data_IF_413331897344
#
_entry.id   IF_413331897344
#
_cell.length_a   1.000
_cell.length_b   1.000
_cell.length_c   1.000
_cell.angle_alpha   90.00
_cell.angle_beta   90.00
_cell.angle_gamma   90.00
#
_symmetry.space_group_name_H-M   'P 1'
#
loop_
_entity.id
_entity.type
_entity.pdbx_description
1 polymer ?
#
# COMPACT_ATOMS: atom_id res chain seq x y z
N UNK A 1 -5.76 -4.83 16.31
CA UNK A 1 -4.43 -3.94 15.41
C UNK A 1 -5.65 -3.58 13.70
N UNK A 2 -5.73 -2.49 13.26
CA UNK A 2 -6.45 -2.34 12.08
C UNK A 2 -5.27 -1.74 10.95
N UNK A 3 -5.39 -2.38 9.79
CA UNK A 3 -4.81 -2.33 8.42
C UNK A 3 -5.74 -1.54 7.23
N UNK A 4 -4.73 -1.43 6.52
CA UNK A 4 -4.85 -0.90 5.33
C UNK A 4 -4.36 -1.21 4.27
N UNK A 5 -5.41 -1.88 2.85
CA UNK A 5 -4.59 -2.55 2.13
C UNK A 5 -3.53 -1.56 0.90
N UNK A 6 -2.14 -2.04 0.60
CA UNK A 6 -1.99 -1.14 -0.81
C UNK A 6 -1.50 -2.12 -1.45
N UNK A 7 -1.47 -1.26 -3.00
CA UNK A 7 -1.38 -2.39 -4.47
C UNK A 7 -0.18 -3.32 -3.94
N UNK A 8 0.57 -3.77 -3.33
CA UNK A 8 1.31 -5.39 -3.12
C UNK A 8 0.24 -6.73 -2.39
N UNK A 9 -0.57 -5.29 -1.18
CA UNK A 9 -1.17 -6.76 -0.58
C UNK A 9 -2.11 -6.98 -1.20
N UNK A 10 -3.20 -5.89 -2.49
CA UNK A 10 -4.05 -6.20 -3.40
C UNK A 10 -3.45 -7.68 -4.18
N UNK A 11 -2.29 -7.70 -4.47
CA UNK A 11 -1.77 -8.58 -5.48
C UNK A 11 -1.40 -9.49 -4.60
N UNK A 12 -1.57 -9.73 -3.55
CA UNK A 12 -1.87 -11.38 -2.95
C UNK A 12 -2.87 -11.29 -2.54
N UNK A 13 -4.17 -10.72 -2.44
CA UNK A 13 -5.64 -10.50 -2.14
C UNK A 13 -6.09 -11.46 -3.68
N UNK A 14 -5.64 -10.74 -4.51
CA UNK A 14 -5.48 -11.36 -5.90
C UNK A 14 -5.65 -12.79 -6.50
N UNK A 15 -4.28 -13.57 -5.57
CA UNK A 15 -3.57 -14.68 -5.69
C UNK A 15 -4.19 -15.48 -4.99
N UNK A 16 -4.45 -14.82 -3.58
CA UNK A 16 -5.33 -15.82 -2.97
C UNK A 16 -6.79 -16.09 -3.68
N UNK A 17 -7.84 -15.46 -3.93
CA UNK A 17 -8.86 -15.45 -4.91
C UNK A 17 -9.03 -16.64 -5.58
N UNK A 18 -9.60 -17.57 -6.15
CA UNK A 18 -9.88 -18.77 -6.64
C UNK A 18 -9.77 -17.88 -8.27
N UNK A 19 -8.71 -18.46 -9.27
CA UNK A 19 -8.67 -18.06 -10.44
C UNK A 19 -7.62 -17.20 -10.93
N UNK A 20 -6.77 -16.36 -9.61
CA UNK A 20 -5.59 -15.40 -9.73
C UNK A 20 -4.62 -15.63 -9.98
N UNK A 21 -3.67 -14.99 -11.19
CA UNK A 21 -2.38 -15.72 -11.23
C UNK A 21 -2.12 -17.09 -12.48
N UNK A 22 -1.72 -16.43 -13.43
CA UNK A 22 -1.29 -17.03 -14.85
C UNK A 22 -0.05 -16.35 -15.07
N UNK A 23 0.47 -16.89 -16.08
CA UNK A 23 2.08 -16.27 -16.61
C UNK A 23 2.18 -14.71 -16.78
N UNK A 24 1.35 -13.61 -16.66
CA UNK A 24 1.16 -12.59 -16.86
C UNK A 24 1.47 -12.32 -15.36
N UNK A 25 0.92 -12.76 -14.55
CA UNK A 25 0.67 -12.27 -13.71
C UNK A 25 2.51 -13.05 -12.70
N UNK A 26 2.88 -14.00 -12.96
CA UNK A 26 4.19 -14.78 -12.52
C UNK A 26 5.17 -13.59 -13.20
N UNK A 27 4.93 -13.01 -14.45
CA UNK A 27 6.04 -12.49 -15.34
C UNK A 27 6.24 -10.79 -14.47
N UNK A 28 4.86 -10.65 -14.22
CA UNK A 28 5.32 -8.69 -13.67
C UNK A 28 5.03 -8.64 -12.51
N UNK A 29 4.96 -9.84 -11.66
CA UNK A 29 5.01 -9.42 -9.54
C UNK A 29 5.57 -10.52 -9.79
N UNK A 30 6.16 -12.04 -9.79
CA UNK A 30 6.91 -12.76 -9.06
C UNK A 30 8.27 -12.58 -9.71
N UNK A 31 8.32 -12.37 -11.28
CA UNK A 31 9.59 -12.54 -11.77
C UNK A 31 10.31 -11.33 -11.36
N UNK A 32 9.50 -10.09 -11.64
CA UNK A 32 10.41 -8.74 -11.28
C UNK A 32 10.59 -8.71 -10.21
N UNK A 33 9.56 -8.90 -8.99
CA UNK A 33 10.24 -8.57 -7.91
C UNK A 33 11.28 -9.87 -6.94
N UNK A 34 11.19 -10.82 -7.17
CA UNK A 34 11.90 -12.07 -6.60
C UNK A 34 11.73 -11.98 -5.00
N UNK A 35 12.55 -12.20 -4.50
CA UNK A 35 13.05 -12.27 -3.36
C UNK A 35 12.29 -11.14 -2.75
N UNK A 36 11.86 -10.06 -2.70
CA UNK A 36 11.03 -9.21 -2.77
C UNK A 36 9.40 -9.17 -2.67
N UNK A 37 9.23 -10.21 -3.35
CA UNK A 37 7.82 -10.77 -3.56
C UNK A 37 7.29 -11.10 -2.52
N UNK A 38 6.34 -10.78 -1.82
CA UNK A 38 5.47 -11.32 -0.37
C UNK A 38 5.10 -12.64 -0.58
N UNK A 39 4.65 -13.02 -2.05
CA UNK A 39 3.97 -13.95 -2.09
C UNK A 39 5.17 -15.60 -2.54
N UNK A 40 6.60 -14.95 -2.96
CA UNK A 40 7.79 -15.72 -2.72
C UNK A 40 8.29 -15.79 -1.48
N UNK A 41 8.40 -15.00 -0.48
CA UNK A 41 8.81 -14.92 0.88
C UNK A 41 7.83 -16.15 2.00
N UNK A 42 6.25 -16.05 1.66
CA UNK A 42 5.24 -16.77 2.05
C UNK A 42 5.63 -17.87 1.84
N UNK A 43 5.74 -18.40 0.30
CA UNK A 43 6.47 -19.73 -0.45
C UNK A 43 7.58 -20.29 0.39
N UNK A 44 8.32 -19.61 0.52
CA UNK A 44 10.14 -20.13 1.38
C UNK A 44 9.67 -19.79 2.75
N UNK A 45 8.57 -19.35 3.24
CA UNK A 45 8.67 -19.73 5.07
C UNK A 45 7.51 -21.45 4.93
N UNK A 46 7.20 -21.22 3.48
CA UNK A 46 6.53 -22.69 3.92
C UNK A 46 7.06 -23.92 3.54
N UNK A 47 8.55 -23.58 2.77
CA UNK A 47 9.12 -24.15 2.39
C UNK A 47 9.17 -24.94 1.19
N UNK A 48 8.15 -24.17 0.11
CA UNK A 48 8.08 -24.12 -1.43
C UNK A 48 8.97 -22.92 -1.93
N UNK A 49 9.58 -23.56 -3.19
CA UNK A 49 10.12 -22.49 -4.09
C UNK A 49 9.88 -22.77 -5.74
N UNK A 50 9.00 -21.42 -5.73
CA UNK A 50 8.41 -21.22 -6.82
C UNK A 50 9.73 -20.65 -8.16
N UNK A 51 9.39 -21.71 -8.79
CA UNK A 51 10.58 -21.70 -10.28
C UNK A 51 9.91 -21.46 -11.39
N UNK A 52 8.57 -21.62 -11.45
CA UNK A 52 7.80 -20.96 -12.80
C UNK A 52 6.47 -20.94 -12.76
N UNK A 53 5.58 -20.70 -13.49
CA UNK A 53 4.22 -19.69 -13.45
C UNK A 53 3.22 -21.33 -13.27
N UNK A 54 3.76 -22.52 -13.79
CA UNK A 54 3.26 -23.83 -13.69
C UNK A 54 2.95 -24.27 -12.31
N UNK A 55 3.78 -23.35 -11.01
CA UNK A 55 3.76 -23.37 -9.67
C UNK A 55 2.59 -22.92 -9.43
N UNK A 56 2.51 -22.15 -9.44
CA UNK A 56 1.48 -20.55 -9.04
C UNK A 56 0.33 -21.60 -7.92
N UNK A 57 -0.46 -22.43 -8.84
CA UNK A 57 -1.61 -23.14 -7.91
C UNK A 57 -1.14 -23.69 -6.92
N UNK A 58 0.01 -24.91 -6.61
CA UNK A 58 0.91 -25.30 -5.93
C UNK A 58 1.30 -24.19 -4.82
N UNK A 59 1.60 -22.84 -5.09
CA UNK A 59 2.15 -21.96 -4.33
C UNK A 59 1.27 -21.79 -3.98
N UNK A 60 0.14 -21.35 -4.21
CA UNK A 60 -1.35 -20.77 -3.64
C UNK A 60 -1.99 -21.69 -2.58
N UNK A 61 -2.04 -23.40 -2.96
CA UNK A 61 -2.79 -23.75 -1.82
C UNK A 61 -1.58 -24.10 -0.55
N UNK A 62 -0.45 -24.04 -0.31
CA UNK A 62 1.02 -23.90 0.53
C UNK A 62 0.65 -22.66 0.82
N UNK A 63 0.45 -21.41 -0.23
CA UNK A 63 0.07 -20.29 1.15
C UNK A 63 -0.98 -20.15 1.99
N UNK A 64 -2.29 -20.38 1.43
CA UNK A 64 -3.48 -20.88 2.26
C UNK A 64 -3.62 -21.37 3.06
N UNK A 65 -3.08 -22.71 3.25
CA UNK A 65 -2.64 -23.91 3.96
C UNK A 65 -1.79 -23.22 5.41
N UNK A 66 -0.63 -22.48 5.41
CA UNK A 66 0.22 -22.08 6.22
C UNK A 66 -0.49 -20.88 6.52
N UNK A 67 -0.76 -20.16 6.16
CA UNK A 67 -1.24 -18.11 5.84
C UNK A 67 -2.28 -17.71 5.90
N UNK A 68 -3.37 -18.99 6.22
CA UNK A 68 -4.89 -18.91 6.28
C UNK A 68 -5.53 -17.18 6.72
N UNK A 69 -4.91 -17.18 8.19
CA UNK A 69 -4.93 -16.46 9.12
C UNK A 69 -5.18 -14.74 8.58
N UNK A 70 -3.62 -14.84 7.91
CA UNK A 70 -2.80 -13.31 7.52
C UNK A 70 -3.27 -13.01 5.94
N UNK A 71 -3.78 -14.20 4.94
CA UNK A 71 -4.25 -13.64 4.40
C UNK A 71 -5.96 -13.28 4.31
N UNK A 72 -6.76 -13.78 5.65
CA UNK A 72 -7.93 -13.38 5.77
C UNK A 72 -8.20 -11.76 6.39
N UNK A 73 -7.02 -11.69 7.07
CA UNK A 73 -6.65 -9.91 7.44
C UNK A 73 -6.29 -9.44 6.58
N UNK A 74 -5.46 -10.19 5.40
CA UNK A 74 -5.21 -8.88 3.89
C UNK A 74 -6.42 -8.71 3.64
N UNK A 75 -7.51 -10.04 3.91
CA UNK A 75 -8.76 -9.63 2.60
C UNK A 75 -10.00 -8.65 3.30
N UNK A 76 -9.82 -8.85 4.84
CA UNK A 76 -10.31 -8.19 5.69
C UNK A 76 -10.18 -6.21 5.61
N UNK A 77 -9.13 -5.79 4.91
CA UNK A 77 -8.64 -4.51 5.18
C UNK A 77 -9.31 -3.89 3.88
N UNK A 78 -9.98 -2.65 4.85
CA UNK A 78 -10.70 -1.41 3.69
C UNK A 78 -9.51 -0.52 3.03
N UNK A 79 -10.09 0.08 1.78
CA UNK A 79 -9.18 1.01 0.90
C UNK A 79 -8.88 1.45 2.06
N UNK A 80 -10.10 2.15 2.25
CA UNK A 80 -10.34 4.17 3.03
C UNK A 80 -10.59 3.51 4.76
N UNK A 81 -9.67 4.50 5.85
CA UNK A 81 -10.18 4.62 6.55
C UNK A 81 -10.76 5.45 7.24
N UNK A 82 -11.88 5.92 7.79
CA UNK A 82 -12.24 7.08 8.02
C UNK A 82 -12.37 7.60 9.79
N UNK A 83 -12.05 8.23 10.11
CA UNK A 83 -12.15 8.93 11.22
C UNK A 83 -12.72 9.94 11.26
N UNK A 84 -13.17 10.77 12.12
CA UNK A 84 -13.50 11.72 12.98
C UNK A 84 -12.91 13.09 12.46
N UNK A 85 -11.00 12.85 12.66
CA UNK A 85 -10.00 13.87 12.21
C UNK A 85 -9.03 13.15 10.79
N UNK A 86 -9.39 12.12 10.41
CA UNK A 86 -8.32 11.05 9.22
C UNK A 86 -8.93 10.62 8.59
N UNK A 87 -8.23 10.78 7.27
CA UNK A 87 -8.35 9.58 6.37
C UNK A 87 -7.21 9.13 5.81
N UNK A 88 -7.30 8.05 5.89
CA UNK A 88 -5.93 7.01 5.59
C UNK A 88 -6.79 6.42 4.32
N UNK A 89 -5.51 6.49 3.54
CA UNK A 89 -5.77 5.22 2.08
C UNK A 89 -4.54 5.78 1.63
N UNK A 90 -4.31 4.43 0.33
CA UNK A 90 -2.70 4.43 0.27
C UNK A 90 -2.32 5.28 -0.45
N UNK A 91 -3.52 5.68 -2.08
CA UNK A 91 -3.01 6.46 -3.05
C UNK A 91 -3.37 7.60 -2.70
N UNK A 92 -4.15 7.78 -2.67
CA UNK A 92 -5.12 9.16 -2.44
C UNK A 92 -6.63 8.89 -2.76
N UNK A 93 -7.89 9.81 -2.58
CA UNK A 93 -9.02 10.82 -3.18
C UNK A 93 -9.11 11.41 -3.59
N UNK A 94 -9.93 11.72 -4.29
CA UNK A 94 -10.40 12.91 -5.10
C UNK A 94 -10.98 14.39 -4.05
N UNK A 95 -12.07 13.64 -3.47
CA UNK A 95 -12.83 14.11 -2.09
C UNK A 95 -12.82 12.93 -1.18
N UNK A 96 -13.55 14.22 -0.05
CA UNK A 96 -14.24 13.20 1.27
C UNK A 96 -15.42 13.19 1.31
N UNK A 97 -16.18 13.63 0.52
CA UNK A 97 -17.57 13.30 0.54
C UNK A 97 -17.97 12.48 -0.75
N UNK A 98 -17.22 11.71 -1.47
CA UNK A 98 -17.83 10.70 -2.51
C UNK A 98 -16.68 9.69 -2.31
N UNK A 99 -16.95 8.74 -0.86
CA UNK A 99 -15.85 8.01 -0.81
C UNK A 99 -16.22 6.46 -0.73
N UNK A 100 -17.45 6.38 -1.10
CA UNK A 100 -18.29 4.76 -1.45
C UNK A 100 -18.53 4.90 -3.15
N UNK A 101 -18.00 3.48 -3.22
CA UNK A 101 -18.40 2.92 -4.72
C UNK A 101 -16.95 3.40 -5.56
N UNK A 102 -15.69 3.68 -4.84
CA UNK A 102 -14.83 4.19 -5.53
C UNK A 102 -14.03 3.08 -5.91
N UNK A 103 -13.32 3.32 -6.85
CA UNK A 103 -12.68 2.01 -7.75
C UNK A 103 -11.13 2.22 -6.56
N UNK A 104 -11.31 0.70 -5.85
CA UNK A 104 -10.14 0.23 -5.21
C UNK A 104 -8.70 0.53 -5.75
N UNK A 105 -8.58 0.25 -6.90
CA UNK A 105 -7.26 0.35 -7.07
C UNK A 105 -6.60 1.86 -7.36
N UNK A 106 -7.87 2.69 -8.17
CA UNK A 106 -7.50 3.94 -8.02
C UNK A 106 -7.29 4.83 -6.94
N UNK A 107 -7.79 4.30 -5.61
CA UNK A 107 -7.39 4.36 -4.56
C UNK A 107 -6.19 3.98 -3.78
N UNK A 108 -5.68 2.61 -4.24
CA UNK A 108 -4.39 2.50 -4.43
C UNK A 108 -3.21 3.16 -5.09
N UNK A 109 -3.47 3.12 -6.17
CA UNK A 109 -2.38 3.65 -7.34
C UNK A 109 -2.93 4.87 -7.87
N UNK A 110 -2.12 6.32 -6.96
CA UNK A 110 -2.81 6.93 -7.67
C UNK A 110 -1.62 7.95 -7.47
N UNK A 111 -0.57 7.73 -8.30
CA UNK A 111 0.87 8.35 -8.75
C UNK A 111 0.60 9.91 -8.95
N UNK A 112 1.54 10.85 -8.18
CA UNK A 112 1.68 12.36 -8.10
C UNK A 112 0.57 12.98 -7.02
N UNK A 113 -0.35 12.03 -6.30
CA UNK A 113 -1.34 12.97 -5.51
C UNK A 113 -1.50 14.01 -5.25
N UNK A 114 -0.04 14.41 -4.31
CA UNK A 114 -0.02 16.17 -4.11
C UNK A 114 0.08 16.36 -4.86
N UNK A 115 0.65 16.82 -6.15
CA UNK A 115 0.52 17.73 -7.08
C UNK A 115 -1.12 17.97 -7.85
N UNK A 116 -1.63 16.79 -7.62
CA UNK A 116 -3.26 17.27 -8.44
C UNK A 116 -3.98 18.40 -7.60
N UNK A 117 -3.85 18.66 -6.96
CA UNK A 117 -4.42 20.24 -6.07
C UNK A 117 -5.28 20.02 -5.11
N UNK A 118 -5.50 18.69 -4.71
CA UNK A 118 -6.53 18.20 -3.58
C UNK A 118 -6.51 19.09 -2.50
N UNK A 119 -7.58 19.24 -1.73
CA UNK A 119 -8.02 19.84 -0.17
C UNK A 119 -8.76 19.22 0.87
N UNK A 120 -8.40 18.96 1.69
CA UNK A 120 -9.32 17.97 3.02
C UNK A 120 -9.92 18.46 4.16
N UNK A 121 -11.19 18.18 4.96
CA UNK A 121 -10.96 19.14 5.84
C UNK A 121 -10.42 17.68 6.96
N UNK A 122 -10.62 17.06 6.65
CA UNK A 122 -9.98 15.74 7.74
C UNK A 122 -8.24 15.87 7.06
N UNK A 123 -7.11 15.32 7.88
CA UNK A 123 -5.92 15.13 7.46
C UNK A 123 -5.94 13.69 6.70
N UNK A 124 -5.55 13.83 5.78
CA UNK A 124 -5.72 12.90 4.26
C UNK A 124 -4.38 12.12 4.39
N UNK A 125 -4.19 11.11 4.93
CA UNK A 125 -2.70 10.64 5.13
C UNK A 125 -2.83 9.32 4.04
N UNK A 126 -1.25 9.77 3.24
CA UNK A 126 -1.23 8.68 1.74
C UNK A 126 0.56 8.31 1.99
N UNK A 127 0.60 6.96 1.24
CA UNK A 127 1.87 6.39 0.89
C UNK A 127 1.72 6.27 -0.45
N UNK A 128 2.05 5.16 -0.74
CA UNK A 128 2.17 4.60 -2.44
C UNK A 128 3.44 5.64 -3.26
N UNK A 129 2.89 7.30 -3.50
CA UNK A 129 4.35 8.15 -4.04
C UNK A 129 5.35 8.57 -3.19
N UNK A 130 6.55 7.78 -3.71
CA UNK A 130 7.88 8.15 -2.87
C UNK A 130 7.96 10.14 -2.49
N UNK A 131 7.70 10.57 -1.38
CA UNK A 131 8.31 12.14 -0.86
C UNK A 131 9.53 12.32 -1.48
N UNK A 132 10.50 12.02 -2.00
CA UNK A 132 11.74 12.24 -2.95
C UNK A 132 11.12 12.48 -4.03
N UNK A 133 10.13 11.98 -4.54
CA UNK A 133 9.86 12.35 -6.29
C UNK A 133 8.93 13.87 -6.00
N UNK A 134 9.06 14.77 -4.79
CA UNK A 134 8.40 15.82 -4.70
C UNK A 134 9.17 16.86 -4.32
N UNK A 135 10.60 16.54 -4.15
CA UNK A 135 11.68 17.43 -3.94
C UNK A 135 13.08 17.08 -5.05
N UNK A 136 12.38 17.58 -6.34
CA UNK A 136 13.85 17.12 -7.32
C UNK A 136 14.91 17.64 -6.88
N UNK A 137 14.95 19.21 -6.08
CA UNK A 137 16.86 19.73 -6.05
C UNK A 137 16.98 19.39 -4.48
N UNK A 138 16.32 19.03 -3.84
CA UNK A 138 16.92 18.82 -2.54
C UNK A 138 16.21 17.31 -2.12
N UNK A 139 16.82 16.03 -2.02
CA UNK A 139 15.52 14.87 -2.12
C UNK A 139 15.33 14.84 -0.65
N UNK A 140 14.10 14.90 0.17
CA UNK A 140 14.05 14.14 1.33
C UNK A 140 12.88 13.12 1.44
N UNK A 141 13.53 12.16 2.10
CA UNK A 141 12.43 10.60 2.27
C UNK A 141 11.68 11.49 3.84
N UNK A 142 12.01 12.19 4.22
CA UNK A 142 11.32 12.45 5.72
C UNK A 142 9.63 12.40 4.90
N UNK A 143 8.52 12.56 6.19
CA UNK A 143 7.53 12.63 5.84
C UNK A 143 6.84 14.25 5.34
N UNK A 144 5.72 14.30 4.05
CA UNK A 144 5.81 15.75 3.78
C UNK A 144 4.22 16.29 4.35
N UNK A 145 4.26 17.19 4.62
CA UNK A 145 2.93 17.74 5.05
C UNK A 145 2.86 19.31 4.46
N UNK A 146 1.59 18.46 4.05
CA UNK A 146 0.27 20.35 2.84
C UNK A 146 -0.31 20.55 3.96
N UNK A 147 -0.12 21.30 5.18
CA UNK A 147 -1.00 21.94 6.09
C UNK A 147 -2.16 22.12 5.70
N UNK A 148 -1.94 23.84 4.34
CA UNK A 148 -2.97 23.87 4.02
C UNK A 148 -3.96 23.64 3.04
N UNK A 149 -4.08 21.81 3.13
CA UNK A 149 -4.56 21.30 2.23
C UNK A 149 -4.81 20.07 2.99
N UNK A 150 -5.04 19.78 4.59
CA UNK A 150 -4.71 18.99 5.57
C UNK A 150 -4.02 17.79 4.81
N UNK A 151 -2.95 18.05 3.83
CA UNK A 151 -2.51 16.31 3.17
C UNK A 151 -1.00 15.81 3.92
N UNK A 152 -0.88 14.92 4.34
CA UNK A 152 0.10 14.26 4.87
C UNK A 152 0.68 12.69 4.45
N UNK A 153 1.90 13.02 3.44
CA UNK A 153 2.84 12.17 2.78
C UNK A 153 3.65 11.57 3.18
N UNK A 154 3.47 10.32 3.51
CA UNK A 154 4.32 9.29 4.23
C UNK A 154 4.72 8.73 3.66
N UNK A 155 5.16 8.48 2.47
CA UNK A 155 6.27 7.15 1.79
C UNK A 155 7.64 7.48 1.28
N UNK A 156 8.41 7.36 2.21
CA UNK A 156 9.86 7.40 2.37
C UNK A 156 10.83 6.85 1.24
N UNK A 157 9.70 5.97 0.22
CA UNK A 157 10.62 5.30 -0.54
C UNK A 157 11.74 3.94 -0.49
N UNK A 158 11.27 2.99 0.76
CA UNK A 158 11.97 2.53 1.61
C UNK A 158 12.41 1.13 0.83
N UNK A 159 11.06 0.35 0.04
CA UNK A 159 11.58 -0.63 -0.87
C UNK A 159 12.07 -0.27 -2.40
N UNK A 160 11.88 1.45 -2.48
CA UNK A 160 12.32 1.33 -4.48
C UNK A 160 13.68 2.13 -3.91
N UNK A 161 13.56 3.16 -2.91
CA UNK A 161 15.12 3.99 -3.29
C UNK A 161 16.43 3.85 -2.03
N UNK A 162 17.65 3.75 -3.01
CA UNK A 162 18.77 3.76 -2.30
C UNK A 162 19.02 4.17 -1.12
N UNK A 163 18.60 5.38 -1.05
CA UNK A 163 18.03 6.76 0.03
C UNK A 163 16.98 7.19 0.80
N UNK A 164 16.15 5.63 0.58
CA UNK A 164 14.85 5.84 0.95
C UNK A 164 14.49 5.12 2.49
N UNK A 165 13.72 5.65 3.67
CA UNK A 165 13.59 5.52 4.43
C UNK A 165 12.16 5.13 5.07
N UNK A 166 11.98 4.35 5.91
CA UNK A 166 10.70 3.82 6.95
C UNK A 166 10.31 4.80 7.61
N UNK A 167 9.28 5.81 7.16
CA UNK A 167 8.14 6.71 7.74
C UNK A 167 7.24 6.22 8.65
N UNK A 168 7.43 6.78 10.10
CA UNK A 168 6.37 6.36 10.59
C UNK A 168 5.55 8.02 11.04
N UNK A 169 4.49 8.55 11.55
CA UNK A 169 3.26 9.41 11.53
C UNK A 169 3.14 8.71 12.70
N UNK A 170 3.16 9.85 14.33
CA UNK A 170 2.64 9.96 15.18
C UNK A 170 1.50 10.93 15.08
N UNK A 171 0.16 10.42 15.15
CA UNK A 171 -0.96 11.29 15.58
C UNK A 171 -1.31 11.78 16.81
N UNK A 172 -1.55 13.21 16.70
CA UNK A 172 -1.69 13.91 17.91
C UNK A 172 -3.19 13.28 18.70
N UNK A 173 -3.04 13.26 19.78
CA UNK A 173 -4.31 12.86 20.83
C UNK A 173 -5.38 13.76 20.54
N UNK A 174 -5.22 15.16 20.09
CA UNK A 174 -6.42 16.29 19.66
C UNK A 174 -6.18 16.78 18.60
N UNK A 175 -7.66 17.18 18.31
CA UNK A 175 -7.29 17.64 16.71
C UNK A 175 -6.71 18.85 16.89
N UNK A 176 -5.86 19.45 15.61
CA UNK A 176 -4.65 20.36 16.18
C UNK A 176 -3.44 20.41 16.43
N UNK A 177 -3.25 19.12 17.23
CA UNK A 177 -2.14 18.99 17.66
C UNK A 177 -0.84 19.09 16.58
N UNK A 178 0.41 18.77 17.26
CA UNK A 178 1.64 18.68 16.10
C UNK A 178 1.63 17.35 15.51
N UNK A 179 1.74 16.60 14.59
CA UNK A 179 2.52 15.46 14.00
C UNK A 179 4.24 15.71 14.61
N UNK A 180 4.42 14.17 15.28
CA UNK A 180 5.90 13.91 15.47
C UNK A 180 6.28 12.29 15.00
#
# INVERSE_FOLDING_TARGET
VSGRGGNCDTRVREFGAAGGGGGRFYRHYVDVWRDRCLLVQMGHAAGFETRGPEELPALREVVRARFGPELAFLEAMPEILLTPDYLFVHGGVADEAHLEGLDAWKCMKNDDFLSQGHSFRRWCIVGHWPVTLYHPHVPSAAPLLAEGRHIASIDGGCSLKVDGQLNALVLPERPGGAFS
#
